data_IF_710888390528
#
_entry.id   IF_710888390528
#
_cell.length_a   1.000
_cell.length_b   1.000
_cell.length_c   1.000
_cell.angle_alpha   90.00
_cell.angle_beta   90.00
_cell.angle_gamma   90.00
#
_symmetry.space_group_name_H-M   'P 1'
#
loop_
_entity.id
_entity.type
_entity.pdbx_description
1 polymer ?
#
# COMPACT_ATOMS: atom_id res chain seq x y z
N UNK A 1 14.51 1.48 0.57
CA UNK A 1 13.28 2.62 0.57
C UNK A 1 12.19 2.47 -0.60
N UNK A 2 10.83 2.03 -0.26
CA UNK A 2 9.78 2.61 -1.54
C UNK A 2 9.31 3.87 -1.03
N UNK A 3 8.62 4.66 -1.83
CA UNK A 3 7.86 6.31 -1.83
C UNK A 3 6.51 6.21 -2.97
N UNK A 4 6.23 6.74 -2.49
CA UNK A 4 5.20 7.66 -3.86
C UNK A 4 5.81 9.11 -4.21
N UNK A 5 5.43 8.92 -5.30
CA UNK A 5 6.03 9.86 -6.35
C UNK A 5 5.21 10.47 -7.46
N UNK A 6 4.93 11.75 -7.06
CA UNK A 6 4.09 12.42 -8.69
C UNK A 6 5.21 13.23 -9.40
N UNK A 7 5.09 13.17 -10.54
CA UNK A 7 5.67 13.88 -11.74
C UNK A 7 5.42 15.61 -11.68
N UNK A 8 6.66 16.44 -11.58
CA UNK A 8 5.91 17.57 -11.76
C UNK A 8 5.25 17.94 -13.34
N UNK A 9 3.87 18.72 -12.84
CA UNK A 9 3.01 19.19 -14.17
C UNK A 9 2.17 17.80 -14.49
N UNK A 10 2.54 16.63 -14.17
CA UNK A 10 1.20 15.60 -14.35
C UNK A 10 0.03 15.28 -13.31
N UNK A 11 -1.27 15.77 -13.26
CA UNK A 11 -2.09 16.52 -12.08
C UNK A 11 -2.65 15.69 -11.49
N UNK A 12 -2.76 14.13 -11.83
CA UNK A 12 -3.59 13.00 -11.03
C UNK A 12 -2.70 11.82 -11.35
N UNK A 13 -1.55 11.76 -11.36
CA UNK A 13 -0.72 10.61 -11.60
C UNK A 13 0.30 10.41 -10.35
N UNK A 14 0.34 9.52 -9.39
CA UNK A 14 1.43 9.36 -8.25
C UNK A 14 1.59 7.73 -8.33
N UNK A 15 3.09 7.42 -8.58
CA UNK A 15 3.62 6.33 -8.40
C UNK A 15 4.19 5.94 -7.65
N UNK A 16 4.09 4.49 -7.11
CA UNK A 16 5.41 4.06 -6.70
C UNK A 16 6.45 3.53 -7.00
N UNK A 17 7.62 4.08 -6.57
CA UNK A 17 8.97 4.30 -6.53
C UNK A 17 9.99 3.38 -5.76
N UNK A 18 11.02 3.02 -5.86
CA UNK A 18 12.12 2.01 -5.05
C UNK A 18 13.46 2.75 -5.14
N UNK A 19 14.02 3.10 -4.12
CA UNK A 19 15.38 3.55 -4.12
C UNK A 19 16.38 2.79 -2.96
N UNK A 20 17.29 1.73 -3.34
CA UNK A 20 18.36 1.21 -3.06
C UNK A 20 19.48 2.05 -2.30
N UNK A 21 19.94 0.98 -1.65
CA UNK A 21 21.45 1.48 -0.97
C UNK A 21 22.27 0.52 -1.62
N UNK A 22 23.53 0.91 -2.18
CA UNK A 22 24.46 -0.46 -2.79
C UNK A 22 26.19 0.27 -2.43
N UNK A 23 26.77 -0.32 -1.69
CA UNK A 23 28.37 -0.32 -1.25
C UNK A 23 28.21 1.42 -0.46
N UNK A 24 27.10 1.31 0.40
CA UNK A 24 26.82 2.93 1.46
C UNK A 24 26.40 4.06 0.28
N UNK A 25 25.99 3.73 -0.46
CA UNK A 25 25.41 4.86 -1.74
C UNK A 25 24.48 4.56 -2.01
N UNK A 26 23.66 6.06 -2.23
CA UNK A 26 22.10 5.78 -2.74
C UNK A 26 22.14 5.63 -4.41
N UNK A 27 21.17 5.09 -5.02
CA UNK A 27 21.30 4.18 -6.18
C UNK A 27 20.35 5.57 -6.80
N UNK A 28 20.00 5.61 -8.00
CA UNK A 28 18.98 6.07 -8.75
C UNK A 28 17.64 5.51 -8.62
N UNK A 29 16.70 6.20 -8.03
CA UNK A 29 15.07 5.78 -8.01
C UNK A 29 14.87 5.31 -9.05
N UNK A 30 13.63 3.71 -9.02
CA UNK A 30 13.37 3.27 -10.44
C UNK A 30 11.80 3.22 -10.24
N UNK A 31 10.94 2.94 -10.87
CA UNK A 31 9.39 3.03 -10.79
C UNK A 31 9.21 1.65 -10.80
N UNK A 32 8.13 1.67 -10.02
CA UNK A 32 7.96 -0.10 -9.63
C UNK A 32 7.31 -0.50 -11.53
N UNK A 33 7.22 0.20 -12.07
CA UNK A 33 7.06 -0.65 -13.73
C UNK A 33 5.51 -0.20 -13.72
N UNK A 34 4.85 -0.90 -15.27
CA UNK A 34 3.48 -1.16 -15.32
C UNK A 34 2.51 -1.68 -14.63
N UNK A 35 2.88 -3.07 -14.05
CA UNK A 35 2.33 -3.79 -13.13
C UNK A 35 2.01 -2.97 -12.06
N UNK A 36 2.72 -2.55 -11.33
CA UNK A 36 1.76 -1.68 -10.10
C UNK A 36 1.85 -0.54 -9.92
N UNK A 37 2.61 0.37 -11.17
CA UNK A 37 1.92 1.81 -11.69
C UNK A 37 1.02 1.61 -12.45
N UNK A 38 -0.31 1.88 -12.50
CA UNK A 38 -1.27 1.63 -13.60
C UNK A 38 -1.47 3.05 -14.22
N UNK A 39 -2.55 3.37 -14.92
CA UNK A 39 -2.04 5.05 -15.72
C UNK A 39 -3.24 5.75 -14.41
N UNK A 40 -3.64 5.04 -13.69
CA UNK A 40 -4.39 5.75 -12.40
C UNK A 40 -3.34 6.09 -11.22
N UNK A 41 -4.07 6.61 -10.44
CA UNK A 41 -3.10 7.00 -9.12
C UNK A 41 -3.15 5.45 -8.45
N UNK A 42 -1.94 5.53 -7.87
CA UNK A 42 -1.19 4.32 -6.91
C UNK A 42 -0.41 5.22 -5.75
N UNK A 43 -0.82 4.49 -4.89
CA UNK A 43 -0.19 5.01 -3.61
C UNK A 43 0.38 3.95 -2.74
N UNK A 44 1.46 3.65 -2.16
CA UNK A 44 1.56 3.16 -0.75
C UNK A 44 1.73 3.55 0.59
N UNK A 45 0.80 2.76 1.52
CA UNK A 45 1.15 3.38 3.02
C UNK A 45 2.31 2.32 3.78
N UNK A 46 2.85 3.00 4.18
CA UNK A 46 4.69 2.52 5.13
C UNK A 46 4.54 1.25 5.56
N UNK A 47 3.37 0.99 6.11
CA UNK A 47 3.12 -0.98 6.60
C UNK A 47 2.72 -1.45 5.36
N UNK A 48 2.60 -1.20 3.86
CA UNK A 48 1.67 -1.81 2.81
C UNK A 48 3.20 -2.35 2.35
N UNK A 49 4.40 -2.86 3.03
CA UNK A 49 5.32 -3.48 2.23
C UNK A 49 5.75 -4.73 3.83
N UNK A 50 5.95 -6.11 3.49
CA UNK A 50 5.87 -7.11 3.72
C UNK A 50 7.07 -7.32 4.65
N UNK A 51 7.50 -7.89 5.33
CA UNK A 51 8.35 -7.61 6.29
C UNK A 51 10.17 -8.29 5.59
N UNK A 52 9.56 -9.60 4.95
CA UNK A 52 10.36 -10.12 3.74
C UNK A 52 10.53 -9.19 2.50
N UNK A 53 9.80 -8.19 2.40
CA UNK A 53 9.89 -7.30 1.09
C UNK A 53 9.34 -7.74 -0.32
N UNK A 54 8.52 -8.88 -0.23
CA UNK A 54 8.16 -9.41 -1.27
C UNK A 54 6.48 -9.48 -1.70
N UNK A 55 6.05 -9.07 -0.37
CA UNK A 55 4.54 -8.75 -1.08
C UNK A 55 4.48 -7.35 -0.68
N UNK A 56 3.29 -6.11 -1.17
CA UNK A 56 3.34 -4.91 -1.26
C UNK A 56 1.52 -4.46 -1.34
N UNK A 57 0.88 -3.86 -0.54
CA UNK A 57 -0.28 -3.57 -0.64
C UNK A 57 -0.31 -2.24 -1.39
N UNK A 58 -1.06 -1.93 -1.79
CA UNK A 58 -1.29 -0.65 -2.62
C UNK A 58 -2.63 -0.51 -2.79
N UNK A 59 -2.85 0.96 -3.05
CA UNK A 59 -4.28 1.94 -3.00
C UNK A 59 -4.09 2.30 -4.47
N UNK A 60 -5.36 2.41 -4.95
CA UNK A 60 -5.36 2.69 -6.12
C UNK A 60 -6.64 2.55 -6.91
N UNK A 61 -7.05 3.44 -7.43
CA UNK A 61 -8.15 4.31 -8.18
C UNK A 61 -7.92 3.44 -9.67
N UNK A 62 -7.28 2.35 -9.77
CA UNK A 62 -7.20 1.42 -11.12
C UNK A 62 -8.71 1.10 -11.69
N UNK A 63 -9.40 0.92 -12.59
CA UNK A 63 -10.81 0.95 -13.02
C UNK A 63 -10.50 -0.52 -14.08
N UNK A 64 -9.43 -0.71 -14.75
CA UNK A 64 -9.31 -1.93 -15.27
C UNK A 64 -8.86 -3.43 -15.35
N UNK A 65 -9.13 -3.64 -13.58
CA UNK A 65 -8.77 -4.70 -13.04
C UNK A 65 -10.26 -5.22 -11.96
N UNK A 66 -11.24 -4.92 -12.03
CA UNK A 66 -12.60 -4.93 -11.04
C UNK A 66 -12.13 -4.27 -9.95
N UNK A 67 -12.03 -2.85 -9.64
CA UNK A 67 -12.18 -2.17 -8.70
C UNK A 67 -13.64 -2.13 -8.11
N UNK A 68 -13.88 -1.76 -6.94
CA UNK A 68 -15.31 -1.82 -6.55
C UNK A 68 -15.82 -0.43 -6.17
N UNK A 69 -15.15 0.73 -6.37
CA UNK A 69 -15.41 1.91 -5.94
C UNK A 69 -14.48 3.18 -6.61
N UNK A 70 -13.93 4.24 -5.56
CA UNK A 70 -13.17 4.93 -6.13
C UNK A 70 -11.21 4.58 -5.45
N UNK A 71 -11.12 4.56 -4.53
CA UNK A 71 -10.17 3.77 -4.25
C UNK A 71 -10.08 2.56 -3.64
N UNK A 72 -9.32 1.24 -3.92
CA UNK A 72 -9.23 0.32 -3.79
C UNK A 72 -8.23 -0.08 -3.02
N UNK A 73 -7.60 -1.08 -2.05
CA UNK A 73 -6.59 -1.50 -1.81
C UNK A 73 -6.52 -2.96 -2.75
N UNK A 74 -5.14 -2.91 -2.88
CA UNK A 74 -4.73 -4.05 -3.84
C UNK A 74 -3.43 -5.23 -2.87
N UNK A 75 -2.97 -6.18 -3.46
CA UNK A 75 -2.06 -6.42 -3.12
C UNK A 75 -1.38 -7.21 -4.02
N UNK A 76 0.42 -7.06 -4.06
CA UNK A 76 1.06 -8.07 -4.96
C UNK A 76 2.00 -8.74 -4.53
N UNK A 77 2.44 -9.47 -4.98
CA UNK A 77 3.61 -10.35 -4.69
C UNK A 77 4.56 -10.58 -5.69
N UNK A 78 5.77 -10.46 -5.37
CA UNK A 78 7.12 -10.89 -6.09
C UNK A 78 6.95 -12.50 -6.47
N UNK A 79 7.63 -12.51 -7.82
CA UNK A 79 7.61 -14.25 -8.18
C UNK A 79 9.22 -14.32 -7.79
N UNK A 80 9.71 -15.63 -8.42
CA UNK A 80 10.73 -16.43 -7.81
C UNK A 80 12.12 -15.73 -8.40
N UNK A 81 11.64 -14.93 -9.23
CA UNK A 81 12.85 -14.17 -9.99
C UNK A 81 12.87 -12.72 -9.57
N UNK A 82 12.02 -11.99 -8.64
CA UNK A 82 12.15 -10.95 -7.52
C UNK A 82 11.02 -9.53 -8.52
N UNK A 83 10.21 -10.34 -9.30
CA UNK A 83 9.61 -9.20 -9.97
C UNK A 83 7.94 -9.11 -9.67
N UNK A 84 7.42 -8.26 -9.54
CA UNK A 84 6.07 -7.69 -8.83
C UNK A 84 5.19 -8.54 -10.06
N UNK A 85 4.14 -9.04 -9.40
CA UNK A 85 3.07 -9.97 -9.89
C UNK A 85 1.65 -8.38 -10.19
N UNK A 86 0.95 -8.60 -11.29
CA UNK A 86 -0.09 -8.05 -11.15
C UNK A 86 -1.15 -8.22 -9.63
N UNK A 87 -1.72 -6.62 -9.21
CA UNK A 87 -2.23 -6.50 -8.13
C UNK A 87 -3.22 -7.98 -7.84
N UNK A 88 -3.71 -7.84 -7.08
CA UNK A 88 -5.33 -8.55 -6.55
C UNK A 88 -5.97 -8.10 -5.42
N UNK A 89 -7.10 -7.68 -5.58
CA UNK A 89 -8.02 -7.04 -4.93
C UNK A 89 -7.90 -7.65 -3.91
N UNK A 90 -8.40 -6.80 -2.74
CA UNK A 90 -8.60 -7.17 -1.34
C UNK A 90 -9.81 -7.46 -0.87
N UNK A 91 -10.83 -7.75 -2.02
CA UNK A 91 -12.22 -8.03 -1.70
C UNK A 91 -12.98 -7.37 -0.91
N UNK A 92 -14.01 -7.63 -0.99
CA UNK A 92 -15.22 -7.30 0.01
C UNK A 92 -15.11 -6.71 1.31
N UNK A 93 -14.47 -7.06 2.29
CA UNK A 93 -13.81 -7.22 3.85
C UNK A 93 -13.17 -5.91 3.69
N UNK A 94 -12.35 -5.54 2.69
CA UNK A 94 -11.61 -4.11 3.19
C UNK A 94 -12.36 -2.95 2.10
N UNK A 95 -12.76 -3.70 0.73
CA UNK A 95 -12.58 -2.77 -0.47
C UNK A 95 -14.12 -2.60 -0.57
N UNK A 96 -14.86 -1.01 -0.77
CA UNK A 96 -16.27 -1.02 -0.79
C UNK A 96 -16.63 -0.39 -2.02
N UNK A 97 -17.97 -0.14 -2.16
CA UNK A 97 -18.26 0.95 -3.32
C UNK A 97 -17.68 2.02 -3.28
N UNK A 98 -17.17 2.72 -2.36
CA UNK A 98 -17.11 4.12 -2.16
C UNK A 98 -15.22 3.96 -1.95
N UNK A 99 -14.62 4.84 -1.07
CA UNK A 99 -13.56 5.67 -1.39
C UNK A 99 -13.16 4.57 -0.33
N UNK A 100 -12.12 3.45 -0.25
CA UNK A 100 -11.31 2.83 0.67
C UNK A 100 -9.86 3.48 0.54
N UNK A 101 -9.20 4.18 1.29
CA UNK A 101 -8.20 4.72 1.46
C UNK A 101 -7.24 4.76 2.73
N UNK A 102 -5.73 4.90 2.94
CA UNK A 102 -5.01 4.61 4.22
C UNK A 102 -4.95 3.41 4.93
N UNK A 103 -5.09 2.41 4.49
CA UNK A 103 -5.39 1.37 5.33
C UNK A 103 -3.74 1.08 5.91
N UNK A 104 -3.79 0.72 7.00
CA UNK A 104 -2.33 0.36 7.53
C UNK A 104 -2.86 -0.78 8.36
N UNK A 105 -1.41 -1.42 9.12
CA UNK A 105 -1.36 -2.58 10.30
C UNK A 105 -1.31 -1.76 11.28
N UNK A 106 -2.22 -2.07 12.30
CA UNK A 106 -1.87 -2.12 14.12
C UNK A 106 -0.12 -2.68 14.03
N UNK A 107 0.44 -1.63 15.14
CA UNK A 107 1.32 -2.42 15.80
C UNK A 107 2.06 -3.50 15.70
N UNK A 108 0.80 -4.45 16.46
CA UNK A 108 0.86 -6.29 16.59
C UNK A 108 0.50 -6.40 15.61
N UNK A 109 0.77 -6.13 14.26
CA UNK A 109 0.07 -6.57 12.75
C UNK A 109 -1.45 -7.32 12.50
N UNK A 110 -2.00 -7.59 13.71
CA UNK A 110 -2.96 -8.23 13.92
C UNK A 110 -4.50 -7.89 13.17
N UNK A 111 -4.79 -6.10 13.22
CA UNK A 111 -5.79 -5.72 12.40
C UNK A 111 -5.07 -5.03 11.53
N UNK A 112 -6.12 -4.78 10.29
CA UNK A 112 -6.17 -3.88 9.28
C UNK A 112 -7.05 -3.18 9.36
N UNK A 113 -6.43 -1.34 9.17
CA UNK A 113 -7.71 -0.24 9.44
C UNK A 113 -7.43 0.64 8.68
N UNK A 114 -8.51 1.40 8.35
CA UNK A 114 -8.39 2.04 7.18
C UNK A 114 -9.67 2.72 7.43
N UNK A 115 -9.89 4.02 6.38
CA UNK A 115 -10.77 5.11 6.13
C UNK A 115 -11.72 4.40 4.89
N UNK A 116 -13.25 4.80 5.21
CA UNK A 116 -14.00 4.26 4.38
C UNK A 116 -14.64 5.98 4.56
N UNK A 117 -15.49 5.76 3.06
CA UNK A 117 -16.16 6.75 2.57
C UNK A 117 -17.16 6.88 1.50
N UNK A 118 -18.61 6.99 1.74
CA UNK A 118 -19.44 6.61 1.07
C UNK A 118 -18.91 7.38 -0.59
N UNK A 119 -19.80 6.91 -1.57
CA UNK A 119 -19.11 7.47 -2.90
C UNK A 119 -19.19 8.93 -3.10
N UNK A 120 -18.12 9.77 -3.56
CA UNK A 120 -18.14 10.94 -3.91
C UNK A 120 -18.20 11.95 -2.94
N UNK A 121 -17.78 11.26 -1.37
CA UNK A 121 -18.04 11.73 -0.12
C UNK A 121 -16.71 12.07 0.57
N UNK A 122 -16.38 12.80 1.06
CA UNK A 122 -14.98 13.11 1.77
C UNK A 122 -15.22 13.00 3.52
N UNK A 123 -16.41 12.22 3.91
CA UNK A 123 -16.50 12.09 5.29
C UNK A 123 -16.36 11.16 5.23
N UNK A 124 -15.25 10.87 5.90
CA UNK A 124 -14.64 9.76 6.26
C UNK A 124 -14.39 9.01 7.25
N UNK A 125 -15.08 7.36 7.58
CA UNK A 125 -15.34 6.78 9.00
C UNK A 125 -13.99 5.80 8.91
N UNK A 126 -13.36 5.29 10.47
CA UNK A 126 -12.71 4.47 10.70
C UNK A 126 -13.18 3.62 11.09
N UNK A 127 -12.60 2.17 9.86
CA UNK A 127 -12.47 1.06 9.71
C UNK A 127 -11.52 0.30 10.36
N UNK A 128 -11.55 -1.44 10.54
CA UNK A 128 -10.79 -2.10 11.06
C UNK A 128 -11.15 -3.70 10.72
N UNK A 129 -10.38 -4.24 10.46
CA UNK A 129 -10.39 -6.36 10.11
C UNK A 129 -9.74 -6.69 10.64
N UNK A 130 -10.03 -7.86 11.40
CA UNK A 130 -8.81 -8.80 11.73
C UNK A 130 -8.10 -9.27 10.16
N UNK A 131 -6.69 -9.33 10.33
CA UNK A 131 -5.89 -9.52 8.90
C UNK A 131 -6.00 -11.15 8.48
N UNK A 132 -6.23 -12.41 9.56
CA UNK A 132 -6.51 -13.23 9.52
C UNK A 132 -8.12 -13.76 8.65
N UNK A 133 -9.11 -12.48 8.78
CA UNK A 133 -10.17 -12.19 8.16
C UNK A 133 -10.47 -12.10 6.72
N UNK A 134 -9.14 -11.64 6.16
CA UNK A 134 -8.83 -11.07 4.70
C UNK A 134 -8.26 -12.15 4.28
N UNK A 135 -8.68 -13.30 3.02
CA UNK A 135 -8.00 -13.90 2.58
C UNK A 135 -6.52 -14.27 2.33
N UNK A 136 -6.36 -13.01 1.72
CA UNK A 136 -4.75 -12.51 0.93
C UNK A 136 -4.09 -11.80 2.25
N UNK A 137 -4.36 -11.66 3.18
CA UNK A 137 -3.32 -10.78 4.06
C UNK A 137 -3.05 -11.97 5.50
N UNK A 138 -3.53 -13.43 5.19
CA UNK A 138 -3.32 -14.42 6.40
C UNK A 138 -1.85 -14.42 6.34
N UNK A 139 -0.99 -14.71 5.05
CA UNK A 139 0.17 -14.99 5.33
C UNK A 139 1.56 -13.43 5.28
N UNK A 140 0.49 -12.62 5.30
CA UNK A 140 1.01 -11.32 5.06
C UNK A 140 1.77 -10.60 6.24
N UNK A 141 3.05 -10.52 6.75
CA UNK A 141 3.51 -10.25 7.62
C UNK A 141 4.02 -8.68 7.89
N UNK A 142 3.21 -7.64 7.84
CA UNK A 142 3.73 -5.96 8.17
C UNK A 142 5.07 -5.74 8.36
N UNK A 143 5.69 -4.99 7.67
CA UNK A 143 7.36 -4.14 8.00
C UNK A 143 6.56 -3.39 9.39
N UNK A 144 7.25 -3.79 10.54
CA UNK A 144 6.97 -2.83 11.51
C UNK A 144 7.50 -1.39 11.78
N UNK A 145 6.80 -0.74 12.09
CA UNK A 145 7.27 0.40 12.56
C UNK A 145 9.17 0.64 12.81
N UNK A 146 10.21 1.20 12.05
CA UNK A 146 11.18 1.58 12.51
C UNK A 146 11.51 1.54 13.57
N UNK A 147 12.77 0.99 14.23
CA UNK A 147 12.77 0.91 15.75
C UNK A 147 13.04 1.72 16.35
N UNK A 148 13.36 2.95 15.79
CA UNK A 148 14.01 4.03 16.83
C UNK A 148 12.97 5.14 16.50
N UNK A 149 12.06 5.39 15.83
CA UNK A 149 10.88 5.84 16.33
C UNK A 149 9.71 6.19 17.87
N UNK A 150 10.04 5.28 18.10
CA UNK A 150 9.52 4.98 19.61
C UNK A 150 10.43 4.94 20.84
N UNK A 151 12.11 4.60 20.33
CA UNK A 151 12.75 5.27 20.97
C UNK A 151 12.76 6.47 21.85
N UNK A 152 12.65 7.42 20.48
CA UNK A 152 12.39 8.71 21.00
C UNK A 152 11.38 9.36 21.33
N UNK A 153 10.67 8.69 21.10
CA UNK A 153 9.20 9.26 22.10
C UNK A 153 9.40 9.35 23.72
N UNK A 154 9.64 8.63 24.09
CA UNK A 154 9.80 9.01 25.58
C UNK A 154 10.84 9.82 26.53
N UNK A 155 11.26 10.78 25.34
CA UNK A 155 12.45 11.29 25.70
C UNK A 155 12.06 13.27 25.47
N UNK A 156 10.92 13.75 25.61
CA UNK A 156 10.67 15.60 26.41
C UNK A 156 9.15 14.69 27.00
#
# INVERSE_FOLDING_TARGET
IYFNYQQPGVTQDSDIWKVEKKDGLWQKPVSLGPRINSPWRDHMHWTGLSKDGKALIVTSDRRDMGSRGGHDEWISYQNAKGEWQEPLNLGDGVNTSGEDMCWTFTPDGRKFTGAWGAPGSYDMELRWIAKDDVPLLKTFEPMGPPPNLLANAKGK
#
